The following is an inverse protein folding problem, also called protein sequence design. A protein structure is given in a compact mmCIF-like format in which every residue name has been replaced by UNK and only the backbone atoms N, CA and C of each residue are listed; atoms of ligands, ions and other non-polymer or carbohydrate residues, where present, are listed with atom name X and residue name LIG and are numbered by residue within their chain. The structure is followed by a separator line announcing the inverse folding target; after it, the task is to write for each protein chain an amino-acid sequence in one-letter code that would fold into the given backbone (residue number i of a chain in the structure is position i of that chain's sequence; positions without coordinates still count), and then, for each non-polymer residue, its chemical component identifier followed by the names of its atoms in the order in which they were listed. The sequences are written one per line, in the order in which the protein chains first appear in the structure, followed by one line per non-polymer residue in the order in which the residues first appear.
data_IF_400726315065
#
_entry.id   IF_400726315065
#
_cell.length_a   1.000
_cell.length_b   1.000
_cell.length_c   1.000
_cell.angle_alpha   90.00
_cell.angle_beta   90.00
_cell.angle_gamma   90.00
#
_symmetry.space_group_name_H-M   'P 1'
#
loop_
_entity.id
_entity.type
_entity.pdbx_description
1 polymer ?
#
# COMPACT_ATOMS: atom_id res chain seq x y z
N UNK A 1 -5.16 -14.05 -34.37
CA UNK A 1 -4.57 -13.45 -33.40
C UNK A 1 -5.43 -12.26 -32.51
N UNK A 2 -5.79 -11.37 -33.20
CA UNK A 2 -6.16 -9.92 -32.81
C UNK A 2 -7.94 -10.32 -32.69
N UNK A 3 -8.87 -11.15 -32.74
CA UNK A 3 -9.91 -11.42 -32.52
C UNK A 3 -10.14 -12.36 -31.41
N UNK A 4 -9.37 -13.26 -31.11
CA UNK A 4 -9.42 -14.03 -30.12
C UNK A 4 -9.33 -13.23 -28.42
N UNK A 5 -7.68 -12.36 -28.65
CA UNK A 5 -7.63 -11.35 -27.65
C UNK A 5 -8.77 -10.59 -27.64
N UNK A 6 -9.48 -10.27 -28.03
CA UNK A 6 -10.45 -9.08 -28.01
C UNK A 6 -11.85 -9.85 -27.09
N UNK A 7 -11.67 -10.90 -27.86
CA UNK A 7 -13.16 -11.72 -27.29
C UNK A 7 -12.75 -12.39 -25.40
N UNK A 8 -11.37 -12.13 -25.58
CA UNK A 8 -11.09 -12.54 -24.17
C UNK A 8 -11.20 -11.68 -23.16
N UNK A 9 -10.77 -10.55 -23.41
CA UNK A 9 -10.77 -9.22 -22.84
C UNK A 9 -12.65 -8.53 -22.36
N UNK A 10 -13.23 -8.91 -23.38
CA UNK A 10 -14.91 -8.76 -22.95
C UNK A 10 -15.13 -9.32 -22.60
N UNK A 11 -14.72 -10.90 -22.28
CA UNK A 11 -15.09 -12.48 -21.24
C UNK A 11 -14.58 -11.03 -19.77
N UNK A 12 -13.75 -11.20 -19.68
CA UNK A 12 -13.22 -10.90 -18.38
C UNK A 12 -13.56 -9.27 -18.23
N UNK A 13 -13.94 -8.55 -18.81
CA UNK A 13 -14.73 -7.36 -18.38
C UNK A 13 -16.09 -7.17 -17.84
N UNK A 14 -16.38 -8.42 -18.30
CA UNK A 14 -18.14 -8.94 -18.18
C UNK A 14 -18.07 -9.73 -16.89
N UNK A 15 -17.02 -10.07 -16.54
CA UNK A 15 -16.68 -10.94 -15.32
C UNK A 15 -16.38 -9.96 -14.06
N UNK A 16 -15.95 -8.88 -14.73
CA UNK A 16 -15.82 -7.56 -13.29
C UNK A 16 -16.99 -6.73 -13.18
N UNK A 17 -17.77 -6.45 -14.10
CA UNK A 17 -19.22 -5.73 -13.80
C UNK A 17 -20.09 -6.71 -13.26
N UNK A 18 -20.08 -8.15 -13.26
CA UNK A 18 -20.89 -8.78 -12.73
C UNK A 18 -20.56 -9.57 -11.34
N UNK A 19 -19.03 -9.67 -11.26
CA UNK A 19 -18.90 -10.16 -10.18
C UNK A 19 -18.74 -9.39 -8.54
N UNK A 20 -19.30 -10.24 -7.63
CA UNK A 20 -19.69 -9.71 -6.12
C UNK A 20 -18.33 -9.37 -5.47
N UNK A 21 -18.54 -8.44 -4.66
CA UNK A 21 -16.69 -7.76 -4.07
C UNK A 21 -16.33 -9.52 -3.39
N UNK A 22 -14.78 -9.22 -3.71
CA UNK A 22 -13.36 -10.31 -3.77
C UNK A 22 -13.74 -11.14 -2.09
N UNK A 23 -14.05 -12.00 -2.12
CA UNK A 23 -14.17 -12.91 -0.70
C UNK A 23 -13.53 -12.69 0.48
N UNK A 24 -12.19 -12.41 -0.02
CA UNK A 24 -11.45 -11.58 0.97
C UNK A 24 -11.41 -9.84 1.65
N UNK A 25 -12.13 -9.60 0.64
CA UNK A 25 -12.61 -7.96 1.45
C UNK A 25 -13.00 -7.76 2.54
N UNK A 26 -12.67 -7.42 3.57
CA UNK A 26 -13.71 -7.28 4.92
C UNK A 26 -13.65 -5.50 4.14
N UNK A 27 -15.58 -5.47 3.58
CA UNK A 27 -16.00 -4.10 3.59
C UNK A 27 -16.34 -3.21 5.00
N UNK A 28 -16.33 -1.99 4.71
CA UNK A 28 -16.79 -1.11 5.68
C UNK A 28 -18.72 -1.04 5.61
N UNK A 29 -19.18 -0.57 6.30
CA UNK A 29 -20.78 -0.44 6.70
C UNK A 29 -21.33 1.30 6.05
N UNK A 30 -20.65 2.27 5.96
CA UNK A 30 -20.77 3.06 5.40
C UNK A 30 -20.83 3.24 3.91
N UNK A 31 -21.83 4.15 2.91
CA UNK A 31 -21.79 3.66 1.50
C UNK A 31 -21.57 5.58 1.42
N UNK A 32 -20.39 6.26 1.87
CA UNK A 32 -20.21 7.41 1.99
C UNK A 32 -18.91 7.60 1.22
N UNK A 33 -18.16 7.30 0.17
CA UNK A 33 -17.03 6.93 -0.13
C UNK A 33 -16.06 7.82 -0.12
N UNK A 34 -16.46 9.17 0.60
CA UNK A 34 -15.44 10.26 1.14
C UNK A 34 -15.32 10.02 2.34
N UNK A 35 -16.20 8.85 3.39
CA UNK A 35 -15.66 9.09 4.30
C UNK A 35 -15.01 7.58 4.50
N UNK A 36 -15.16 6.66 3.60
CA UNK A 36 -15.04 5.59 3.30
C UNK A 36 -12.96 5.37 2.97
N UNK A 37 -12.41 4.38 3.71
CA UNK A 37 -10.33 3.79 3.28
C UNK A 37 -10.69 2.81 2.61
N UNK A 38 -10.34 1.98 1.92
CA UNK A 38 -9.39 1.11 1.49
C UNK A 38 -8.19 1.14 1.96
N UNK A 39 -8.01 0.08 2.79
CA UNK A 39 -6.17 -0.39 3.25
C UNK A 39 -6.19 -1.72 2.60
N UNK A 40 -4.97 -1.52 1.90
CA UNK A 40 -4.74 -2.32 0.86
C UNK A 40 -3.24 -3.11 2.30
N UNK A 41 -3.06 -4.72 2.33
CA UNK A 41 -2.43 -4.82 3.48
C UNK A 41 -1.17 -5.96 3.02
N UNK A 42 -0.36 -6.31 3.01
CA UNK A 42 0.50 -7.31 2.74
C UNK A 42 0.21 -8.08 3.57
N UNK A 43 0.04 -9.11 3.41
CA UNK A 43 0.17 -10.37 3.94
C UNK A 43 -1.48 -11.13 4.69
N UNK A 44 -1.56 -11.93 5.07
CA UNK A 44 -3.04 -12.69 5.51
C UNK A 44 -2.84 -12.19 7.02
N UNK A 45 -1.45 -12.20 7.65
CA UNK A 45 -1.80 -11.83 9.09
C UNK A 45 -1.77 -10.71 9.53
N UNK A 46 -0.89 -9.53 8.82
CA UNK A 46 -1.44 -8.53 9.16
C UNK A 46 -2.87 -7.81 8.79
N UNK A 47 -3.64 -8.78 7.60
CA UNK A 47 -4.69 -8.29 7.55
C UNK A 47 -5.66 -9.19 8.49
N UNK A 48 -5.23 -9.79 9.35
CA UNK A 48 -5.98 -10.39 10.34
C UNK A 48 -6.48 -9.10 11.36
N UNK A 49 -4.80 -8.85 11.85
CA UNK A 49 -4.90 -7.95 12.61
C UNK A 49 -5.41 -6.24 12.09
N UNK A 50 -5.19 -6.10 11.16
CA UNK A 50 -5.76 -5.15 10.62
C UNK A 50 -7.47 -5.51 10.68
N UNK A 51 -8.31 -6.24 9.99
CA UNK A 51 -9.47 -6.65 10.36
C UNK A 51 -10.30 -6.53 11.92
N UNK A 52 -9.26 -6.73 12.87
CA UNK A 52 -9.63 -6.76 14.15
C UNK A 52 -9.48 -5.17 14.58
N UNK A 53 -8.79 -4.60 14.01
CA UNK A 53 -8.29 -3.52 14.78
C UNK A 53 -9.06 -1.77 14.34
N UNK A 54 -9.82 -2.26 13.16
CA UNK A 54 -10.59 -1.20 12.12
C UNK A 54 -11.69 -0.70 12.77
N UNK A 55 -12.01 0.75 12.36
CA UNK A 55 -13.42 0.97 12.47
C UNK A 55 -14.24 0.07 11.41
N UNK A 56 -14.85 -0.49 11.70
CA UNK A 56 -16.09 -1.30 11.08
C UNK A 56 -17.15 -0.57 9.61
N UNK A 57 -17.18 0.72 10.71
CA UNK A 57 -17.68 1.80 9.78
C UNK A 57 -17.20 2.12 8.45
N UNK A 58 -16.11 2.71 8.70
CA UNK A 58 -15.63 3.27 7.06
C UNK A 58 -14.25 2.70 6.52
N UNK A 59 -13.73 1.53 7.44
CA UNK A 59 -12.36 1.07 6.70
C UNK A 59 -12.43 -0.26 6.43
N UNK A 60 -12.22 0.16 4.91
CA UNK A 60 -12.51 -1.32 4.68
C UNK A 60 -10.77 -2.30 4.31
N UNK A 61 -10.85 -3.99 4.48
CA UNK A 61 -9.24 -4.13 4.75
C UNK A 61 -9.49 -5.37 3.25
N UNK A 62 -8.46 -5.27 2.37
CA UNK A 62 -7.98 -6.21 1.27
C UNK A 62 -6.59 -6.38 1.53
N UNK A 63 -7.02 -7.65 2.08
CA UNK A 63 -5.02 -8.05 2.13
C UNK A 63 -4.91 -8.80 0.67
N UNK A 64 -3.70 -8.88 0.18
CA UNK A 64 -2.80 -8.91 -0.73
C UNK A 64 -1.44 -10.14 -0.45
N UNK A 65 -1.79 -10.95 -1.30
CA UNK A 65 -0.56 -12.10 -1.36
C UNK A 65 0.66 -11.83 -1.89
N UNK A 66 1.69 -11.76 -1.72
CA UNK A 66 2.68 -11.23 -2.10
C UNK A 66 2.83 -10.37 -3.05
N UNK A 67 3.79 -10.69 -3.91
CA UNK A 67 3.72 -9.71 -5.02
C UNK A 67 3.28 -9.47 -5.90
N UNK A 68 2.78 -8.15 -6.20
CA UNK A 68 1.70 -8.47 -7.16
C UNK A 68 2.44 -8.43 -8.91
N UNK A 69 1.22 -8.85 -9.23
CA UNK A 69 2.11 -9.46 -11.46
C UNK A 69 2.77 -7.10 -11.59
N UNK A 70 3.91 -7.41 -12.09
CA UNK A 70 4.59 -6.21 -12.64
C UNK A 70 3.78 -5.97 -14.12
N UNK A 71 2.47 -4.72 -13.68
CA UNK A 71 2.20 -4.84 -15.00
C UNK A 71 2.51 -3.55 -16.11
N UNK A 72 3.94 -3.17 -15.92
CA UNK A 72 4.76 -2.51 -16.97
C UNK A 72 5.17 -3.73 -17.63
N UNK A 73 5.37 -4.84 -17.15
CA UNK A 73 5.97 -5.62 -18.16
C UNK A 73 4.85 -6.69 -18.93
N UNK A 74 3.63 -6.88 -18.55
CA UNK A 74 2.97 -7.95 -18.24
C UNK A 74 2.03 -7.56 -19.56
N UNK A 75 1.57 -8.58 -20.34
CA UNK A 75 0.81 -8.18 -21.21
C UNK A 75 -1.32 -8.50 -20.40
N UNK A 76 -1.58 -7.41 -21.06
CA UNK A 76 -3.06 -7.15 -21.16
C UNK A 76 -3.82 -8.37 -20.10
N UNK A 77 -3.62 -10.06 -20.84
CA UNK A 77 -4.71 -10.50 -20.70
C UNK A 77 -4.04 -11.42 -19.37
N UNK A 78 -2.83 -11.39 -18.99
CA UNK A 78 -1.98 -11.70 -17.68
C UNK A 78 -2.22 -10.71 -16.91
N UNK A 79 -2.87 -9.58 -16.66
CA UNK A 79 -3.83 -8.50 -15.87
C UNK A 79 -4.64 -8.89 -15.64
N UNK A 80 -5.03 -8.88 -16.50
CA UNK A 80 -7.13 -9.19 -15.97
C UNK A 80 -7.37 -10.51 -16.13
N UNK A 81 -6.12 -11.48 -16.31
CA UNK A 81 -6.34 -13.14 -15.42
C UNK A 81 -5.66 -13.18 -13.61
N UNK A 82 -4.94 -12.14 -13.78
CA UNK A 82 -4.42 -12.20 -12.39
C UNK A 82 -5.29 -11.52 -11.17
N UNK A 83 -5.50 -12.83 -10.39
CA UNK A 83 -6.82 -12.32 -9.50
C UNK A 83 -6.71 -11.04 -7.92
N UNK A 84 -4.72 -10.78 -8.09
CA UNK A 84 -4.97 -9.64 -6.70
C UNK A 84 -5.39 -8.14 -7.71
N UNK A 85 -4.98 -8.36 -8.55
CA UNK A 85 -5.29 -7.08 -9.50
C UNK A 85 -7.16 -7.15 -10.03
N UNK A 86 -7.93 -7.60 -10.34
CA UNK A 86 -8.91 -8.18 -10.32
C UNK A 86 -9.52 -7.64 -9.06
N UNK A 87 -9.12 -8.45 -8.53
CA UNK A 87 -9.37 -8.03 -6.75
C UNK A 87 -9.68 -6.43 -6.13
N UNK A 88 -8.72 -5.83 -6.47
CA UNK A 88 -8.43 -4.16 -6.45
C UNK A 88 -9.47 -3.41 -6.92
N UNK A 89 -9.16 -3.77 -8.56
CA UNK A 89 -10.30 -3.35 -9.67
C UNK A 89 -12.01 -3.63 -8.96
N UNK A 90 -12.46 -4.58 -8.47
CA UNK A 90 -13.55 -5.12 -8.26
C UNK A 90 -14.17 -4.27 -6.70
N UNK A 91 -12.98 -4.25 -6.07
CA UNK A 91 -13.39 -3.16 -4.83
C UNK A 91 -13.48 -2.55 -4.90
N UNK A 92 -12.65 -1.49 -5.76
CA UNK A 92 -12.75 -0.19 -5.99
C UNK A 92 -13.84 0.38 -6.72
N UNK A 93 -14.54 -0.90 -7.30
CA UNK A 93 -16.32 -0.70 -8.54
C UNK A 93 -15.86 0.64 -9.34
N UNK A 94 -14.63 0.83 -9.99
CA UNK A 94 -14.38 2.14 -10.96
C UNK A 94 -14.12 1.47 -12.50
N UNK A 95 -14.72 0.11 -12.80
CA UNK A 95 -14.35 -0.46 -13.94
C UNK A 95 -12.37 -0.36 -14.30
N UNK A 96 -12.66 -0.86 -15.52
CA UNK A 96 -11.16 -0.76 -16.39
C UNK A 96 -11.18 -0.22 -17.35
N UNK A 97 -9.81 -0.20 -18.18
CA UNK A 97 -9.58 0.36 -19.28
C UNK A 97 -10.49 1.78 -19.53
N UNK A 98 -11.21 1.87 -20.69
CA UNK A 98 -12.11 2.34 -21.33
C UNK A 98 -13.31 2.87 -20.31
N UNK A 99 -13.53 2.09 -19.68
CA UNK A 99 -14.96 1.81 -18.82
C UNK A 99 -14.72 2.70 -17.39
N UNK A 100 -13.36 2.95 -17.26
CA UNK A 100 -13.01 3.43 -15.54
C UNK A 100 -13.49 4.70 -15.42
N UNK A 101 -14.31 4.72 -14.44
CA UNK A 101 -14.75 5.65 -14.21
C UNK A 101 -15.00 6.51 -12.98
N UNK A 102 -13.67 6.98 -12.12
CA UNK A 102 -13.44 7.67 -10.88
C UNK A 102 -14.56 8.12 -9.87
N UNK A 103 -15.75 8.40 -10.65
CA UNK A 103 -16.55 8.97 -9.98
C UNK A 103 -17.70 7.87 -8.77
N UNK A 104 -17.29 6.76 -9.84
CA UNK A 104 -17.91 4.87 -9.29
C UNK A 104 -17.01 4.68 -8.11
N UNK A 105 -15.94 5.24 -7.61
CA UNK A 105 -15.22 4.69 -6.60
C UNK A 105 -15.82 4.51 -5.04
N UNK A 106 -15.70 3.54 -4.75
CA UNK A 106 -16.37 3.42 -3.41
C UNK A 106 -15.04 3.74 -2.03
N UNK A 107 -13.98 4.38 -2.24
CA UNK A 107 -13.15 4.56 -1.73
C UNK A 107 -12.99 6.02 -1.70
N UNK A 108 -12.60 7.14 -1.10
CA UNK A 108 -11.91 8.07 -2.00
C UNK A 108 -10.45 8.15 -0.48
N UNK A 109 -10.08 6.91 -0.01
CA UNK A 109 -8.39 6.56 0.28
C UNK A 109 -8.34 5.95 0.04
N UNK A 110 -7.35 5.04 -0.39
CA UNK A 110 -6.50 4.05 -0.79
C UNK A 110 -5.92 3.50 0.11
N UNK A 111 -5.16 3.12 0.93
CA UNK A 111 -4.15 3.27 1.96
C UNK A 111 -3.40 2.03 1.49
N UNK A 112 -2.04 2.05 0.60
CA UNK A 112 -0.65 0.86 0.96
C UNK A 112 -0.49 0.63 2.26
N UNK A 113 -0.30 -0.23 2.78
CA UNK A 113 -0.22 -0.25 4.19
C UNK A 113 1.19 -1.99 4.05
N UNK A 114 2.09 -1.93 3.80
CA UNK A 114 3.03 -2.83 3.71
C UNK A 114 4.16 -3.00 4.74
N UNK A 115 4.80 -3.91 4.94
CA UNK A 115 6.43 -4.03 6.08
C UNK A 115 7.07 -3.20 5.84
N UNK A 116 8.00 -2.61 6.34
CA UNK A 116 8.86 -1.85 6.36
C UNK A 116 10.54 -2.46 6.11
N UNK A 117 10.47 -3.48 5.06
CA UNK A 117 11.13 -4.19 4.44
C UNK A 117 11.53 -4.11 3.17
N UNK A 118 12.29 -4.54 2.43
CA UNK A 118 12.33 -4.75 0.73
C UNK A 118 11.44 -5.35 -0.13
N UNK A 119 11.04 -6.31 0.59
CA UNK A 119 9.78 -6.98 -0.11
C UNK A 119 8.16 -6.07 0.16
N UNK A 120 8.06 -5.54 0.93
CA UNK A 120 6.93 -4.26 1.42
C UNK A 120 7.44 -3.07 0.09
N UNK A 121 8.69 -2.88 0.25
CA UNK A 121 8.96 -1.45 -0.11
C UNK A 121 8.55 -1.86 -2.19
N UNK A 122 8.84 -3.01 -2.49
CA UNK A 122 8.67 -3.91 -3.82
C UNK A 122 7.38 -3.81 -4.01
N UNK A 123 6.53 -4.37 -3.00
CA UNK A 123 5.16 -4.58 -3.10
C UNK A 123 4.46 -3.17 -3.48
N UNK A 124 4.78 -2.12 -3.02
CA UNK A 124 4.36 -0.60 -2.67
C UNK A 124 4.65 -0.30 -4.23
N UNK A 125 5.75 -0.64 -4.64
CA UNK A 125 6.00 -0.12 -5.81
C UNK A 125 5.62 -0.47 -6.87
N UNK A 126 5.13 -2.43 -7.06
CA UNK A 126 4.13 -2.54 -8.02
C UNK A 126 2.77 -2.11 -8.09
N UNK A 127 2.45 -1.70 -6.58
CA UNK A 127 0.74 -0.73 -6.40
C UNK A 127 0.84 0.01 -7.15
N UNK A 128 1.78 0.77 -6.50
CA UNK A 128 2.01 2.40 -7.43
C UNK A 128 1.78 2.17 -9.03
N UNK A 129 2.54 1.59 -9.54
CA UNK A 129 2.91 1.25 -10.92
C UNK A 129 1.37 0.63 -11.93
N UNK A 130 0.66 0.02 -10.57
CA UNK A 130 -0.74 -0.76 -11.21
C UNK A 130 -1.66 0.41 -11.12
N UNK A 131 -1.43 1.53 -10.10
CA UNK A 131 -2.34 2.77 -9.87
C UNK A 131 -2.38 3.71 -11.00
N UNK A 132 -0.83 3.85 -11.15
CA UNK A 132 -0.17 4.98 -11.98
C UNK A 132 -0.61 4.45 -13.59
N UNK A 133 -0.49 3.34 -14.03
CA UNK A 133 -0.78 2.85 -15.42
C UNK A 133 -2.42 2.59 -15.69
N UNK A 134 -2.72 2.32 -15.11
CA UNK A 134 -4.65 1.13 -14.89
C UNK A 134 -5.63 2.60 -14.22
N UNK A 135 -5.19 2.91 -13.25
CA UNK A 135 -6.08 3.74 -12.62
C UNK A 135 -5.60 5.16 -11.84
N UNK A 136 -4.99 5.94 -13.20
CA UNK A 136 -4.64 7.41 -12.64
C UNK A 136 -5.50 8.24 -12.12
N UNK A 137 -6.50 8.04 -13.27
CA UNK A 137 -7.52 9.38 -12.42
C UNK A 137 -7.48 9.60 -10.75
N UNK A 138 -7.50 8.19 -10.16
CA UNK A 138 -7.69 7.96 -8.71
C UNK A 138 -6.11 8.68 -7.95
N UNK A 139 -5.35 8.73 -8.64
CA UNK A 139 -4.23 9.38 -8.24
C UNK A 139 -3.75 10.39 -8.64
N UNK A 140 -4.43 11.42 -9.65
CA UNK A 140 -4.74 12.96 -9.68
C UNK A 140 -5.72 13.33 -8.91
N UNK A 141 -6.88 12.62 -8.44
CA UNK A 141 -7.62 12.84 -7.42
C UNK A 141 -7.51 13.17 -6.16
N UNK A 142 -6.15 12.42 -6.08
CA UNK A 142 -5.49 12.20 -4.95
C UNK A 142 -5.80 11.23 -3.46
N UNK A 143 -6.57 10.21 -4.18
CA UNK A 143 -7.09 9.02 -3.42
C UNK A 143 -5.81 8.30 -3.35
N UNK A 144 -4.71 8.15 -3.49
CA UNK A 144 -3.60 7.23 -2.71
C UNK A 144 -2.81 7.83 -2.09
N UNK A 145 -2.63 6.95 -0.70
CA UNK A 145 -2.23 7.33 0.13
C UNK A 145 -0.87 6.14 0.30
N UNK A 146 0.28 6.08 1.38
CA UNK A 146 0.54 5.36 2.13
C UNK A 146 1.20 5.44 3.16
N UNK A 147 0.99 4.53 4.12
CA UNK A 147 0.32 4.30 5.62
C UNK A 147 1.93 4.62 6.06
N UNK A 148 1.79 5.24 6.87
CA UNK A 148 3.44 5.22 7.75
C UNK A 148 3.05 4.54 8.86
N UNK A 149 3.73 3.47 9.53
CA UNK A 149 3.76 2.84 10.98
C UNK A 149 5.24 3.03 11.92
N UNK A 150 5.12 2.82 12.94
CA UNK A 150 5.94 3.47 13.48
C UNK A 150 7.56 2.72 13.44
N UNK A 151 8.36 2.85 13.45
CA UNK A 151 9.84 2.42 13.07
C UNK A 151 10.24 1.32 14.49
N UNK A 152 9.76 2.14 15.84
CA UNK A 152 10.62 1.56 17.11
C UNK A 152 9.20 1.62 17.95
N UNK A 153 8.84 1.02 18.93
CA UNK A 153 8.14 0.97 20.18
C UNK A 153 8.97 0.50 21.30
N UNK A 154 9.01 2.04 22.18
CA UNK A 154 9.55 1.96 23.49
C UNK A 154 9.17 1.51 24.89
N UNK A 155 8.91 0.62 25.36
CA UNK A 155 7.67 0.18 25.98
C UNK A 155 8.76 0.29 27.65
N UNK A 156 7.87 0.76 28.59
CA UNK A 156 8.47 1.12 30.04
C UNK A 156 6.97 0.91 30.79
N UNK A 157 7.03 -0.37 31.10
CA UNK A 157 5.81 -0.58 31.87
C UNK A 157 4.67 -0.65 31.37
N UNK A 158 4.11 -0.43 31.64
CA UNK A 158 2.39 -0.25 30.67
C UNK A 158 2.11 0.85 29.92
N UNK A 159 3.37 1.84 29.49
CA UNK A 159 3.13 2.71 28.76
C UNK A 159 4.25 2.40 27.09
N UNK A 160 3.57 2.72 26.15
CA UNK A 160 4.80 2.43 24.67
C UNK A 160 4.64 3.99 24.39
N UNK A 161 6.01 4.09 24.17
CA UNK A 161 6.40 5.47 23.07
C UNK A 161 6.43 4.96 21.73
N UNK A 162 6.12 5.71 20.51
CA UNK A 162 6.39 5.02 18.99
C UNK A 162 7.49 6.19 18.56
N UNK A 163 8.34 5.53 17.88
CA UNK A 163 9.19 6.93 17.18
C UNK A 163 8.83 6.37 15.89
N UNK A 164 8.36 7.24 14.79
CA UNK A 164 8.13 7.35 13.77
C UNK A 164 9.30 7.28 12.54
N UNK A 165 8.68 6.33 11.24
CA UNK A 165 9.74 6.02 10.55
C UNK A 165 10.54 7.80 9.78
N UNK A 166 11.72 7.79 9.57
CA UNK A 166 12.16 8.90 9.23
C UNK A 166 13.90 8.86 9.00
N UNK A 167 14.35 10.43 8.34
CA UNK A 167 15.60 10.14 8.26
C UNK A 167 16.75 10.51 10.00
N UNK A 168 15.78 10.60 10.75
CA UNK A 168 15.94 11.21 12.31
C UNK A 168 15.70 10.28 13.10
N UNK A 169 15.16 9.76 13.15
CA UNK A 169 14.50 7.96 13.70
C UNK A 169 15.16 7.33 14.97
N UNK A 170 16.65 7.69 14.84
CA UNK A 170 17.68 6.87 15.90
C UNK A 170 18.09 7.95 16.72
N UNK A 171 18.14 9.14 16.23
CA UNK A 171 18.24 10.51 16.70
C UNK A 171 16.82 10.95 17.91
N UNK A 172 15.96 10.46 17.44
CA UNK A 172 14.22 10.36 18.06
C UNK A 172 14.16 9.15 19.13
N UNK A 173 14.50 8.45 18.76
CA UNK A 173 14.51 6.81 19.66
C UNK A 173 15.53 6.96 21.01
N UNK A 174 17.10 7.91 20.49
CA UNK A 174 17.84 8.34 22.06
C UNK A 174 17.17 9.13 22.82
N UNK A 175 16.55 10.38 22.28
CA UNK A 175 16.40 11.28 23.26
C UNK A 175 14.82 10.81 23.62
N UNK A 176 14.09 9.74 23.15
CA UNK A 176 13.21 9.01 23.80
C UNK A 176 13.67 7.88 25.15
N UNK A 177 14.87 7.81 24.42
CA UNK A 177 14.92 6.97 25.95
C UNK A 177 16.19 7.78 26.96
N UNK A 178 16.34 9.02 26.68
CA UNK A 178 17.03 10.35 27.75
C UNK A 178 15.70 10.61 28.45
N UNK A 179 14.93 10.44 28.28
CA UNK A 179 13.55 11.21 28.62
C UNK A 179 12.92 10.57 29.93
N UNK A 180 13.17 9.14 29.63
CA UNK A 180 12.48 7.98 30.24
C UNK A 180 13.40 7.69 31.80
N UNK A 181 12.54 7.57 32.69
CA UNK A 181 13.10 6.96 33.79
C UNK A 181 13.72 5.69 33.84
N UNK A 182 14.78 6.00 34.83
CA UNK A 182 15.64 4.71 34.43
C UNK A 182 15.27 3.30 34.69
N UNK A 183 13.73 3.49 36.13
CA UNK A 183 12.90 2.38 36.73
C UNK A 183 11.87 2.42 36.34
N UNK A 184 11.09 1.54 35.58
CA UNK A 184 11.65 0.74 35.27
C UNK A 184 12.52 0.44 33.66
N UNK A 185 13.06 -0.25 33.76
CA UNK A 185 13.74 0.06 32.48
C UNK A 185 13.80 -0.13 31.76
N UNK A 186 13.54 0.76 30.64
CA UNK A 186 12.76 0.73 28.98
C UNK A 186 12.92 -0.21 28.25
N UNK A 187 12.39 -1.03 27.33
CA UNK A 187 12.44 -2.27 26.23
C UNK A 187 12.09 -1.67 25.11
N UNK A 188 12.87 -1.41 24.27
CA UNK A 188 12.76 -0.95 22.67
C UNK A 188 12.96 -2.32 21.58
N UNK A 189 11.69 -2.08 21.14
CA UNK A 189 11.19 -3.05 19.80
C UNK A 189 11.32 -2.25 18.63
N UNK A 190 12.13 -2.95 17.75
CA UNK A 190 12.15 -2.57 16.26
C UNK A 190 10.90 -2.85 15.60
N UNK A 191 10.11 -2.77 14.97
CA UNK A 191 9.02 -3.37 14.00
C UNK A 191 9.44 -3.71 12.32
N UNK A 192 9.63 -4.67 12.01
CA UNK A 192 10.19 -5.00 10.88
C UNK A 192 9.01 -5.47 10.02
N UNK A 193 7.68 -5.61 10.31
CA UNK A 193 6.57 -6.23 9.77
C UNK A 193 5.41 -5.54 10.57
N UNK A 194 4.07 -5.60 9.91
CA UNK A 194 3.22 -5.30 10.34
C UNK A 194 2.34 -6.55 11.29
N UNK A 195 2.92 -7.69 10.71
CA UNK A 195 2.37 -8.58 12.14
C UNK A 195 3.33 -8.96 13.11
N UNK A 196 3.94 -7.86 13.31
CA UNK A 196 4.45 -8.21 14.58
C UNK A 196 3.56 -6.79 15.60
N UNK A 197 2.86 -6.19 15.09
CA UNK A 197 1.47 -5.77 15.76
C UNK A 197 0.14 -6.26 15.88
N UNK A 198 0.13 -6.23 17.32
CA UNK A 198 -1.71 -6.42 17.44
C UNK A 198 -2.49 -5.81 17.07
N UNK A 199 -3.55 -5.51 16.84
CA UNK A 199 -4.76 -4.96 16.38
C UNK A 199 -4.75 -3.52 17.27
N UNK A 200 -4.70 -3.25 18.56
CA UNK A 200 -4.49 -2.37 19.36
C UNK A 200 -3.37 -1.59 18.68
N UNK A 201 -2.28 -2.16 18.63
CA UNK A 201 -1.08 -1.24 18.22
C UNK A 201 -1.06 -0.87 16.67
N UNK A 202 -1.68 -1.40 15.96
CA UNK A 202 -1.88 -1.06 14.57
C UNK A 202 -3.27 -0.22 14.23
N UNK A 203 -4.14 -0.12 15.31
CA UNK A 203 -5.09 1.00 15.18
C UNK A 203 -4.62 2.70 15.95
N UNK A 204 -3.76 2.28 16.99
CA UNK A 204 -3.77 3.54 17.63
C UNK A 204 -2.55 4.24 16.92
N UNK A 205 -1.32 3.44 16.07
CA UNK A 205 0.03 3.99 15.12
C UNK A 205 -0.57 4.46 14.11
N UNK A 206 -1.83 3.91 12.94
CA UNK A 206 -1.73 3.34 11.82
C UNK A 206 -2.61 3.49 10.99
N UNK A 207 -3.93 3.27 11.49
CA UNK A 207 -5.29 2.91 11.15
C UNK A 207 -6.57 4.42 12.00
N UNK A 208 -6.08 4.64 12.78
CA UNK A 208 -6.64 5.91 14.02
C UNK A 208 -6.70 7.29 12.89
N UNK A 209 -7.74 7.85 12.44
CA UNK A 209 -7.42 9.12 11.77
C UNK A 209 -6.77 10.07 12.63
N UNK A 210 -7.00 9.96 13.99
CA UNK A 210 -6.32 11.15 14.73
C UNK A 210 -5.30 11.20 14.63
N UNK A 211 -4.84 10.09 15.17
CA UNK A 211 -2.87 9.71 15.03
C UNK A 211 -2.71 9.03 14.29
N UNK A 212 -2.67 8.63 13.17
CA UNK A 212 -1.92 7.97 12.02
C UNK A 212 -0.92 9.03 11.29
N UNK A 213 -0.41 8.43 10.67
CA UNK A 213 1.02 9.27 9.96
C UNK A 213 0.44 8.37 8.53
N UNK A 214 0.31 9.29 7.34
CA UNK A 214 0.57 8.57 5.97
C UNK A 214 0.49 9.69 5.21
N UNK A 215 1.04 9.36 4.08
CA UNK A 215 1.96 10.26 2.66
C UNK A 215 1.06 9.85 1.96
N UNK A 216 0.27 11.07 1.58
CA UNK A 216 -0.15 11.32 -0.01
C UNK A 216 0.65 10.85 -1.04
N UNK A 217 0.19 9.94 -2.14
CA UNK A 217 1.23 10.05 -3.46
C UNK A 217 0.24 11.28 -4.15
N UNK A 218 0.89 12.08 -4.91
CA UNK A 218 1.08 13.03 -6.21
C UNK A 218 1.63 12.57 -7.15
N UNK A 219 1.43 13.01 -7.94
CA UNK A 219 1.96 13.34 -9.61
C UNK A 219 2.26 14.70 -10.13
N UNK A 220 3.46 14.99 -10.17
CA UNK A 220 3.65 16.63 -9.96
C UNK A 220 4.11 16.95 -11.38
N UNK A 221 4.92 15.67 -12.30
CA UNK A 221 5.20 15.85 -13.42
C UNK A 221 4.54 14.83 -14.17
N UNK A 222 4.13 14.42 -15.33
CA UNK A 222 3.46 13.31 -15.67
C UNK A 222 4.56 12.82 -16.26
N UNK A 223 5.43 13.40 -17.00
CA UNK A 223 6.59 13.09 -18.40
C UNK A 223 7.56 12.61 -17.31
N UNK A 224 8.14 12.93 -16.12
CA UNK A 224 9.26 12.60 -14.97
C UNK A 224 8.50 10.96 -15.17
N UNK A 225 7.14 11.20 -14.38
CA UNK A 225 6.98 9.76 -13.77
C UNK A 225 6.70 8.78 -14.63
N UNK A 226 6.39 9.18 -16.02
CA UNK A 226 6.52 8.26 -17.08
C UNK A 226 7.41 7.27 -17.48
N UNK A 227 8.63 7.93 -17.40
CA UNK A 227 10.01 7.50 -17.46
C UNK A 227 10.37 7.17 -16.26
N UNK A 228 10.32 7.35 -15.41
CA UNK A 228 10.32 6.65 -14.10
C UNK A 228 10.35 5.16 -14.02
N UNK A 229 8.85 5.08 -14.36
CA UNK A 229 8.14 4.17 -14.15
C UNK A 229 8.66 2.94 -14.92
N UNK A 230 8.90 3.57 -16.32
CA UNK A 230 9.64 2.95 -17.61
C UNK A 230 10.80 2.16 -17.12
N UNK A 231 11.77 3.24 -16.48
CA UNK A 231 12.95 2.94 -16.30
C UNK A 231 12.94 1.64 -15.42
N UNK A 232 12.18 1.78 -14.32
CA UNK A 232 12.67 1.01 -12.77
C UNK A 232 11.83 -0.50 -13.39
N UNK A 233 10.40 -0.02 -13.69
CA UNK A 233 9.55 -1.65 -13.61
C UNK A 233 9.47 -1.90 -15.10
N UNK A 234 10.48 -1.39 -16.04
CA UNK A 234 9.94 -1.62 -17.53
C UNK A 234 11.11 -2.59 -17.37
N UNK A 235 11.36 -3.38 -18.88
CA UNK A 235 12.15 -4.50 -19.58
C UNK A 235 13.82 -4.59 -19.28
N UNK A 236 13.71 -3.00 -19.76
CA UNK A 236 15.28 -2.58 -20.04
C UNK A 236 16.39 -2.84 -18.43
N UNK A 237 17.16 -3.44 -18.62
CA UNK A 237 18.05 -3.72 -17.26
C UNK A 237 18.91 -2.54 -17.04
N UNK A 238 19.52 -2.52 -17.88
CA UNK A 238 20.58 -0.88 -18.26
C UNK A 238 20.47 0.00 -17.34
N UNK A 239 19.04 1.03 -17.67
CA UNK A 239 18.88 2.26 -17.30
C UNK A 239 18.44 1.96 -16.18
N UNK A 240 17.89 0.82 -15.27
CA UNK A 240 17.60 0.15 -14.26
C UNK A 240 19.00 0.03 -13.16
N UNK A 241 19.83 -0.43 -13.83
CA UNK A 241 21.21 -0.56 -13.36
C UNK A 241 21.84 0.98 -12.91
N UNK A 242 21.61 1.49 -13.87
CA UNK A 242 22.77 3.17 -14.16
C UNK A 242 22.52 3.57 -12.76
N UNK A 243 21.05 3.70 -12.60
CA UNK A 243 19.95 4.45 -11.59
C UNK A 243 20.19 3.94 -10.18
N UNK A 244 20.62 2.48 -9.83
CA UNK A 244 21.30 2.15 -9.10
C UNK A 244 22.28 2.43 -8.72
N UNK A 245 23.24 2.39 -9.36
CA UNK A 245 24.72 2.57 -9.09
C UNK A 245 24.81 3.96 -9.33
N UNK A 246 24.28 4.93 -9.35
CA UNK A 246 24.27 6.53 -9.36
C UNK A 246 23.68 6.73 -7.90
N UNK A 247 22.75 5.90 -7.41
CA UNK A 247 21.63 6.58 -6.30
C UNK A 247 22.27 5.66 -5.11
N UNK A 248 23.12 4.38 -4.78
CA UNK A 248 24.12 3.55 -4.32
C UNK A 248 24.19 4.55 -3.14
N UNK A 249 24.73 5.32 -3.00
CA UNK A 249 25.60 6.38 -2.03
C UNK A 249 24.06 6.75 -1.15
N UNK A 250 22.71 6.86 -1.29
CA UNK A 250 21.90 7.38 -0.71
C UNK A 250 21.18 6.16 -0.24
N UNK A 251 21.67 5.26 -0.17
CA UNK A 251 21.62 3.97 0.98
C UNK A 251 22.26 3.82 1.97
N UNK A 252 21.28 4.19 3.08
CA UNK A 252 21.63 3.85 4.54
C UNK A 252 21.76 2.80 5.47
N UNK A 253 21.01 2.03 4.92
CA UNK A 253 20.66 0.72 5.68
C UNK A 253 19.89 -0.31 4.57
N UNK A 254 20.87 -1.12 4.34
CA UNK A 254 20.80 -2.29 3.75
C UNK A 254 20.37 -3.11 4.89
N UNK A 255 19.34 -4.06 4.92
CA UNK A 255 18.50 -4.79 5.21
C UNK A 255 18.90 -6.42 4.31
N UNK A 256 20.94 -6.69 4.96
CA UNK A 256 21.25 -7.41 4.50
C UNK A 256 21.07 -8.92 5.35
#
# INVERSE_FOLDING_TARGET
DDVESRGLGDVYKRQLEISNLPGKLADCSSKDPEKCELFIVEGDSAGGSAKQGRSREFQAILPIRGKILNVEKASMDKILANEEIRSLFTAMGTGFGEDFDVSKARYHKLVIMTDADVDGAHIRTLLLTLFYRFMRPIVEAGYVYIAQPPLYGVKQGKNITYVQPGKHAEEELAKVLEELPASPKPSVQRYKGLGEMDDHQLWETTMDPEKRLMARVSVDDAIEADQIFEMLMGDRVEPRRAFIEENAHYVKNLDI
#
